data_IF_701627770695
#
_entry.id   IF_701627770695
#
_cell.length_a   1.000
_cell.length_b   1.000
_cell.length_c   1.000
_cell.angle_alpha   90.00
_cell.angle_beta   90.00
_cell.angle_gamma   90.00
#
_symmetry.space_group_name_H-M   'P 1'
#
loop_
_entity.id
_entity.type
_entity.pdbx_description
1 polymer ?
#
# COMPACT_ATOMS: atom_id res chain seq x y z
N UNK A 1 -5.20 -14.95 9.35
CA UNK A 1 -4.39 -14.69 8.11
C UNK A 1 -4.86 -12.74 7.63
N UNK A 2 -3.84 -12.17 7.34
CA UNK A 2 -4.02 -10.97 6.51
C UNK A 2 -4.86 -10.61 6.06
N UNK A 3 -5.13 -11.35 4.90
CA UNK A 3 -5.96 -11.45 3.96
C UNK A 3 -7.80 -11.36 5.00
N UNK A 4 -8.20 -11.87 5.96
CA UNK A 4 -8.89 -11.84 6.72
C UNK A 4 -9.24 -10.15 7.12
N UNK A 5 -8.21 -9.80 7.59
CA UNK A 5 -8.03 -8.30 8.19
C UNK A 5 -8.41 -7.89 6.88
N UNK A 6 -8.21 -7.67 5.44
CA UNK A 6 -8.31 -7.03 4.35
C UNK A 6 -9.92 -7.23 4.04
N UNK A 7 -10.37 -8.51 4.16
CA UNK A 7 -11.98 -8.64 3.94
C UNK A 7 -12.79 -7.80 4.89
N UNK A 8 -12.33 -8.20 6.15
CA UNK A 8 -13.32 -7.11 7.12
C UNK A 8 -12.95 -6.03 6.75
N UNK A 9 -11.83 -5.72 6.59
CA UNK A 9 -11.84 -4.03 6.56
C UNK A 9 -12.92 -3.59 5.52
N UNK A 10 -12.55 -3.94 3.77
CA UNK A 10 -13.70 -3.76 2.64
C UNK A 10 -14.62 -3.80 3.09
N UNK A 11 -15.32 -4.94 3.46
CA UNK A 11 -16.65 -4.97 3.74
C UNK A 11 -16.91 -4.12 4.86
N UNK A 12 -16.48 -3.66 5.91
CA UNK A 12 -16.96 -2.94 6.95
C UNK A 12 -17.09 -1.35 6.41
N UNK A 13 -16.84 -1.17 5.25
CA UNK A 13 -16.50 0.53 4.43
C UNK A 13 -17.24 0.13 3.43
N UNK A 14 -18.01 -0.94 3.01
CA UNK A 14 -18.94 -1.10 2.04
C UNK A 14 -19.80 0.04 1.02
N UNK A 15 -20.10 0.06 2.21
CA UNK A 15 -21.64 1.41 1.86
C UNK A 15 -20.88 2.42 1.03
N UNK A 16 -20.22 3.17 1.61
CA UNK A 16 -19.29 4.98 1.10
C UNK A 16 -17.80 4.30 0.54
N UNK A 17 -17.52 3.93 0.61
CA UNK A 17 -15.59 3.43 0.00
C UNK A 17 -14.82 4.03 0.57
N UNK A 18 -15.31 4.32 2.13
CA UNK A 18 -13.90 5.26 3.01
C UNK A 18 -12.73 4.48 3.37
N UNK A 19 -11.80 5.35 2.20
CA UNK A 19 -10.41 4.67 2.54
C UNK A 19 -9.47 5.73 3.88
N UNK A 20 -10.14 5.12 4.99
CA UNK A 20 -9.51 5.33 6.07
C UNK A 20 -8.40 5.25 6.12
N UNK A 21 -7.17 5.96 6.24
CA UNK A 21 -5.77 5.66 6.75
C UNK A 21 -5.82 5.54 8.61
N UNK A 22 -5.20 4.01 8.67
CA UNK A 22 -4.96 3.94 10.18
C UNK A 22 -3.60 3.12 10.65
N UNK A 23 -3.36 3.99 11.17
CA UNK A 23 -1.27 3.43 11.69
C UNK A 23 -1.75 2.74 12.92
N UNK A 24 -2.07 1.15 13.31
CA UNK A 24 -2.04 0.48 14.38
C UNK A 24 -1.31 -0.57 14.12
N UNK A 25 -0.25 -0.65 14.91
CA UNK A 25 1.21 -0.79 15.27
C UNK A 25 1.48 -2.55 14.65
N UNK A 26 0.36 -3.36 14.32
CA UNK A 26 0.88 -4.68 13.99
C UNK A 26 1.35 -5.31 12.46
N UNK A 27 0.88 -4.24 11.69
CA UNK A 27 0.83 -4.33 10.06
C UNK A 27 0.79 -3.47 9.76
N UNK A 28 1.39 -3.02 8.37
CA UNK A 28 1.24 -1.58 7.73
C UNK A 28 -0.07 -2.12 6.79
N UNK A 29 -1.07 -1.33 6.11
CA UNK A 29 -1.96 -1.14 5.67
C UNK A 29 -1.56 -0.04 4.33
N UNK A 30 -1.88 -0.70 2.88
CA UNK A 30 -2.30 -0.01 1.99
C UNK A 30 -3.76 -0.03 1.61
N UNK A 31 -4.60 1.18 1.62
CA UNK A 31 -5.64 1.41 1.13
C UNK A 31 -6.29 2.41 0.31
N UNK A 32 -7.02 2.11 -0.83
CA UNK A 32 -7.61 3.06 -1.62
C UNK A 32 -8.77 2.90 -2.05
N UNK A 33 -9.44 4.63 -2.49
CA UNK A 33 -10.68 4.34 -3.06
C UNK A 33 -10.29 4.90 -4.75
N UNK A 34 -10.89 4.26 -5.94
CA UNK A 34 -10.95 4.51 -6.93
C UNK A 34 -12.48 4.44 -7.56
N UNK A 35 -12.46 5.83 -7.97
CA UNK A 35 -14.16 6.58 -8.40
C UNK A 35 -14.33 5.68 -10.30
N UNK A 36 -13.52 4.23 -10.20
CA UNK A 36 -13.62 4.01 -10.98
C UNK A 36 -13.67 1.96 -11.23
N UNK A 37 -13.89 1.27 -11.92
CA UNK A 37 -13.32 0.44 -12.30
C UNK A 37 -11.95 -0.53 -12.28
N UNK A 38 -11.60 -1.02 -11.32
CA UNK A 38 -10.33 -1.10 -11.08
C UNK A 38 -9.92 -2.10 -10.63
N UNK A 39 -9.18 -3.16 -11.01
CA UNK A 39 -8.18 -4.79 -10.88
C UNK A 39 -7.58 -4.52 -9.78
N UNK A 40 -7.23 -5.79 -9.11
CA UNK A 40 -5.81 -5.52 -7.71
C UNK A 40 -4.96 -5.17 -8.43
N UNK A 41 -4.70 -5.99 -9.41
CA UNK A 41 -3.40 -5.23 -10.56
C UNK A 41 -3.16 -3.99 -10.94
N UNK A 42 -4.02 -3.50 -11.44
CA UNK A 42 -3.81 -2.08 -11.58
C UNK A 42 -3.46 -0.88 -10.49
N UNK A 43 -4.32 -1.68 -9.56
CA UNK A 43 -3.97 -0.57 -8.21
C UNK A 43 -2.60 -0.66 -7.43
N UNK A 44 -1.94 -2.20 -7.81
CA UNK A 44 -0.71 -2.12 -7.50
C UNK A 44 0.22 -1.67 -8.21
N UNK A 45 -0.12 -1.39 -9.64
CA UNK A 45 0.76 -0.67 -10.13
C UNK A 45 0.42 0.80 -10.25
N UNK A 46 -0.26 1.32 -9.83
CA UNK A 46 -0.92 2.98 -9.36
C UNK A 46 0.39 3.12 -7.84
N UNK A 47 0.28 2.27 -7.06
CA UNK A 47 1.09 2.14 -5.85
C UNK A 47 2.39 1.86 -6.66
N UNK A 48 3.11 1.33 -7.19
CA UNK A 48 4.20 0.93 -7.44
C UNK A 48 4.70 2.16 -8.39
N UNK A 49 3.86 3.02 -9.11
CA UNK A 49 4.06 4.33 -9.95
C UNK A 49 4.32 5.19 -8.92
N UNK A 50 4.29 5.64 -7.38
CA UNK A 50 5.26 6.24 -6.53
C UNK A 50 6.40 5.97 -6.37
N UNK A 51 7.34 4.62 -6.75
CA UNK A 51 8.86 5.09 -7.04
C UNK A 51 9.36 6.23 -7.63
N UNK A 52 8.29 6.99 -8.23
CA UNK A 52 9.12 8.39 -9.03
C UNK A 52 9.31 9.32 -7.80
N UNK A 53 8.76 9.30 -6.86
CA UNK A 53 8.50 9.99 -5.61
C UNK A 53 9.22 9.43 -4.14
N UNK A 54 10.04 8.50 -4.86
CA UNK A 54 11.08 8.16 -4.03
C UNK A 54 12.63 8.09 -4.07
N UNK A 55 13.25 8.68 -3.32
CA UNK A 55 14.72 8.89 -3.82
C UNK A 55 15.64 8.16 -2.72
N UNK A 56 16.13 6.86 -3.36
CA UNK A 56 17.10 5.88 -3.03
C UNK A 56 18.06 6.29 -1.90
N UNK A 57 19.22 7.50 -2.92
CA UNK A 57 20.16 7.71 -1.86
C UNK A 57 20.18 8.57 -0.92
N UNK A 58 18.89 9.22 -0.81
CA UNK A 58 19.13 9.87 0.46
C UNK A 58 17.92 9.27 1.34
N UNK A 59 17.15 8.27 1.12
CA UNK A 59 16.21 7.44 1.86
C UNK A 59 14.84 8.29 2.40
N UNK A 60 14.61 9.08 1.07
CA UNK A 60 13.07 9.70 1.55
C UNK A 60 12.54 9.97 0.63
N UNK A 61 11.62 10.72 0.64
CA UNK A 61 10.53 11.17 -0.36
C UNK A 61 11.21 12.05 -1.32
N UNK A 62 10.95 12.58 -2.53
CA UNK A 62 11.41 13.24 -3.04
C UNK A 62 10.84 14.93 -2.79
N UNK A 63 9.18 15.14 -2.85
CA UNK A 63 8.64 16.38 -2.02
C UNK A 63 8.87 16.04 -0.49
N UNK A 64 9.68 15.40 0.30
CA UNK A 64 9.92 15.48 1.69
C UNK A 64 8.53 15.12 2.45
N UNK A 65 7.25 14.37 1.54
CA UNK A 65 5.76 14.35 2.12
C UNK A 65 6.53 12.07 2.12
N UNK A 66 6.16 12.10 3.61
CA UNK A 66 6.46 10.39 3.65
C UNK A 66 4.99 10.02 2.71
N UNK A 67 4.03 10.01 2.90
CA UNK A 67 2.81 9.64 2.15
C UNK A 67 3.08 9.59 0.49
N UNK A 68 3.49 10.42 -0.09
CA UNK A 68 3.98 10.52 -1.51
C UNK A 68 4.79 9.14 -2.03
N UNK A 69 5.53 8.85 -1.73
CA UNK A 69 6.65 7.56 -1.78
C UNK A 69 6.16 6.34 -0.78
N UNK A 70 5.36 6.28 0.21
CA UNK A 70 4.98 5.26 1.08
C UNK A 70 4.80 3.65 0.82
N UNK A 71 3.44 4.04 -0.47
CA UNK A 71 3.45 2.78 -0.98
C UNK A 71 4.26 2.11 -1.76
N UNK A 72 5.34 2.38 -2.41
CA UNK A 72 6.02 2.23 -3.20
C UNK A 72 6.79 1.37 -2.16
N UNK A 73 7.62 2.08 -1.70
CA UNK A 73 8.28 1.56 -0.43
C UNK A 73 7.62 0.49 0.55
N UNK A 74 6.58 0.53 1.18
CA UNK A 74 5.90 -0.74 1.60
C UNK A 74 5.50 -1.94 0.67
N UNK A 75 5.59 -2.20 -0.23
CA UNK A 75 5.58 -2.72 -1.30
C UNK A 75 7.24 -3.54 -1.72
N UNK A 76 7.96 -2.82 -1.63
CA UNK A 76 9.27 -3.08 -2.22
C UNK A 76 10.17 -3.67 -0.88
N UNK A 77 9.66 -3.38 0.25
CA UNK A 77 10.17 -3.77 1.88
C UNK A 77 10.38 -5.30 1.88
N UNK A 78 12.15 -5.45 1.86
CA UNK A 78 12.23 -6.74 1.99
C UNK A 78 12.30 -7.45 2.89
N UNK A 79 11.90 -6.97 4.42
CA UNK A 79 11.74 -8.39 5.22
C UNK A 79 10.10 -8.17 5.33
N UNK A 80 9.15 -7.39 4.32
CA UNK A 80 7.85 -7.82 4.48
C UNK A 80 7.78 -9.51 3.79
N UNK A 81 7.23 -10.39 4.63
CA UNK A 81 7.19 -12.26 3.98
C UNK A 81 5.98 -12.32 3.87
N UNK A 82 4.85 -11.35 4.26
CA UNK A 82 3.69 -11.74 4.29
C UNK A 82 2.89 -10.59 3.94
N UNK A 83 1.49 -11.27 3.20
CA UNK A 83 0.55 -10.20 2.23
C UNK A 83 -0.83 -10.75 2.16
N UNK A 84 -1.54 -9.95 2.89
CA UNK A 84 -3.32 -10.50 2.24
C UNK A 84 -4.17 -9.43 1.77
N UNK A 85 -4.74 -9.06 0.78
CA UNK A 85 -5.57 -7.99 0.11
C UNK A 85 -7.25 -8.40 0.00
N UNK A 86 -7.52 -7.18 -0.12
CA UNK A 86 -9.12 -8.00 -0.56
C UNK A 86 -9.71 -6.84 -1.48
N UNK A 87 -10.86 -6.56 -1.87
CA UNK A 87 -11.04 -5.59 -2.74
C UNK A 87 -13.08 -5.61 -2.87
N UNK A 88 -13.69 -4.38 -3.36
CA UNK A 88 -14.80 -4.74 -3.33
C UNK A 88 -15.44 -3.34 -4.36
N UNK A 89 -16.65 -3.47 -4.84
CA UNK A 89 -17.30 -2.44 -5.51
C UNK A 89 -18.36 -1.73 -4.32
N UNK A 90 -18.41 -0.95 -4.39
CA UNK A 90 -18.98 0.13 -3.29
C UNK A 90 -20.58 -0.05 -4.00
N UNK A 91 -21.48 -0.03 -2.71
CA UNK A 91 -23.09 -0.40 -2.91
C UNK A 91 -23.74 0.67 -3.02
N UNK A 92 -23.11 2.05 -2.49
CA UNK A 92 -23.65 3.63 -3.46
C UNK A 92 -23.14 4.22 -4.53
N UNK A 93 -21.87 3.72 -5.31
CA UNK A 93 -21.69 3.81 -6.33
C UNK A 93 -20.90 2.73 -6.91
N UNK A 94 -21.64 1.56 -7.47
CA UNK A 94 -21.18 0.66 -8.24
C UNK A 94 -20.01 0.28 -9.04
N UNK A 95 -19.75 1.66 -9.30
CA UNK A 95 -18.50 2.05 -10.55
C UNK A 95 -17.32 2.08 -9.32
N UNK A 96 -17.42 2.27 -8.50
CA UNK A 96 -16.30 3.01 -7.14
C UNK A 96 -15.55 1.32 -6.67
N UNK A 97 -14.38 1.53 -6.11
CA UNK A 97 -13.78 0.54 -6.11
C UNK A 97 -13.26 0.49 -4.84
N UNK A 98 -13.10 0.02 -3.77
CA UNK A 98 -12.15 0.23 -2.22
C UNK A 98 -11.36 -0.80 -2.33
N UNK A 99 -9.96 -0.84 -1.98
CA UNK A 99 -8.93 -1.72 -2.31
C UNK A 99 -8.29 -2.04 -0.96
N UNK A 100 -7.61 -3.25 0.31
CA UNK A 100 -6.86 -2.92 0.99
C UNK A 100 -6.04 -3.56 1.26
N UNK A 101 -4.96 -3.56 1.18
CA UNK A 101 -3.52 -4.77 1.33
C UNK A 101 -2.99 -4.34 2.50
N UNK A 102 -2.76 -6.06 3.72
CA UNK A 102 -1.95 -5.68 4.63
C UNK A 102 -0.77 -6.71 4.46
N UNK A 103 0.33 -5.69 5.38
CA UNK A 103 1.74 -6.31 4.92
C UNK A 103 2.22 -6.36 6.64
N UNK A 104 3.21 -7.39 6.70
CA UNK A 104 3.71 -8.09 7.48
C UNK A 104 5.34 -8.70 7.29
N UNK A 105 6.52 -8.45 7.89
CA UNK A 105 6.41 -7.29 9.03
C UNK A 105 5.91 -5.95 8.24
N UNK A 106 5.78 -4.91 9.14
CA UNK A 106 5.62 -3.60 8.32
C UNK A 106 6.81 -2.67 8.62
N UNK A 107 7.01 -2.11 7.68
CA UNK A 107 8.29 -0.73 7.36
C UNK A 107 8.52 -0.49 8.08
N UNK A 108 9.58 0.15 8.51
CA UNK A 108 10.57 1.06 9.27
C UNK A 108 10.79 2.07 8.85
N UNK A 109 10.22 2.57 7.66
CA UNK A 109 10.23 3.88 7.02
C UNK A 109 9.65 5.41 7.81
N UNK A 110 10.98 6.65 7.64
CA UNK A 110 12.05 6.37 7.17
C UNK A 110 13.98 6.13 8.28
N UNK A 111 13.29 5.30 8.98
CA UNK A 111 14.80 4.88 9.71
C UNK A 111 14.91 4.02 8.88
N UNK A 112 15.07 2.71 8.20
CA UNK A 112 15.46 1.84 7.41
C UNK A 112 15.09 2.35 6.14
N UNK A 113 16.18 1.51 5.07
CA UNK A 113 15.85 1.15 3.79
C UNK A 113 15.06 -0.01 3.62
N UNK A 114 13.96 0.29 1.87
CA UNK A 114 13.09 -0.50 2.04
C UNK A 114 14.11 -1.99 0.96
N UNK A 115 15.29 -2.37 0.81
CA UNK A 115 16.13 -2.75 0.30
C UNK A 115 17.34 -2.61 0.10
N UNK A 116 18.26 -2.97 -0.14
CA UNK A 116 19.53 -2.84 -0.36
C UNK A 116 19.88 -3.39 -1.73
N UNK A 117 20.62 -2.60 -2.14
CA UNK A 117 21.33 -2.44 -3.37
C UNK A 117 22.65 -3.22 -3.42
N UNK A 118 22.27 -4.09 -4.09
CA UNK A 118 23.20 -5.55 -4.17
C UNK A 118 24.35 -4.55 -5.43
N UNK A 119 25.75 -3.55 -5.34
CA UNK A 119 26.60 -3.73 -6.35
C UNK A 119 27.17 -4.99 -7.13
N UNK A 120 26.85 -5.29 -8.10
CA UNK A 120 27.53 -6.45 -9.03
C UNK A 120 28.75 -5.59 -9.42
N UNK A 121 29.83 -6.62 -8.98
CA UNK A 121 31.44 -5.92 -9.14
C UNK A 121 31.35 -5.88 -10.95
N UNK A 122 31.71 -4.54 -11.54
CA UNK A 122 32.15 -4.46 -12.81
C UNK A 122 33.14 -5.26 -13.15
#
# INVERSE_FOLDING_TARGET
MLEKYARDYVNKHAVNCTARKHYHQKHTRIVERYPEFITGAEAVTNWVKTKLNYHYPSNSCVDGKIFSCIRYVQIVWSATTHLGCARINCHHNKKDVLISCYYYPSHNFPAERPYVLLELPI
#
